data_IF_834540179456
#
_entry.id   IF_834540179456
#
_cell.length_a   1.000
_cell.length_b   1.000
_cell.length_c   1.000
_cell.angle_alpha   90.00
_cell.angle_beta   90.00
_cell.angle_gamma   90.00
#
_symmetry.space_group_name_H-M   'P 1'
#
loop_
_entity.id
_entity.type
_entity.pdbx_description
1 polymer ?
#
# COMPACT_ATOMS: atom_id res chain seq x y z
N UNK A 1 -12.20 16.33 8.02
CA UNK A 1 -13.04 17.42 7.53
C UNK A 1 -14.66 17.18 8.66
N UNK A 2 -15.52 18.53 8.65
CA UNK A 2 -16.92 18.01 9.54
C UNK A 2 -17.52 17.12 8.59
N UNK A 3 -18.15 15.74 9.08
CA UNK A 3 -19.12 15.83 8.35
C UNK A 3 -20.75 15.65 9.62
N UNK A 4 -21.64 16.71 8.88
CA UNK A 4 -23.06 16.60 9.51
C UNK A 4 -22.50 17.46 10.90
N UNK A 5 -21.77 17.83 10.98
CA UNK A 5 -21.27 18.92 12.47
C UNK A 5 -20.39 17.77 13.32
N UNK A 6 -20.08 16.67 12.74
CA UNK A 6 -19.26 15.80 14.01
C UNK A 6 -17.93 15.47 13.16
N UNK A 7 -16.95 15.96 14.58
CA UNK A 7 -14.85 15.56 13.84
C UNK A 7 -15.13 13.89 13.67
N UNK A 8 -14.03 13.81 12.26
CA UNK A 8 -14.22 12.93 11.05
C UNK A 8 -12.76 12.68 11.42
N UNK A 9 -12.19 11.18 11.27
CA UNK A 9 -10.67 11.12 11.11
C UNK A 9 -10.44 11.15 9.22
N UNK A 10 -9.85 12.06 8.61
CA UNK A 10 -9.36 12.44 7.63
C UNK A 10 -8.58 12.12 6.89
N UNK A 11 -7.60 11.87 7.33
CA UNK A 11 -6.26 10.51 7.16
C UNK A 11 -4.91 11.22 7.81
N UNK A 12 -3.80 11.47 7.48
CA UNK A 12 -2.42 10.93 7.98
C UNK A 12 -2.30 12.71 7.16
N UNK A 13 -1.73 13.57 8.47
CA UNK A 13 -0.88 14.60 8.22
C UNK A 13 0.43 14.36 7.43
N UNK A 14 0.99 14.61 6.36
CA UNK A 14 2.35 14.98 6.14
C UNK A 14 3.07 16.05 6.63
N UNK A 15 4.52 16.20 7.17
CA UNK A 15 5.14 17.57 7.55
C UNK A 15 6.86 17.37 7.10
N UNK A 16 6.66 18.34 6.61
CA UNK A 16 8.84 18.57 6.12
C UNK A 16 9.03 19.73 7.24
N UNK A 17 10.12 19.43 7.75
CA UNK A 17 11.08 20.41 8.97
C UNK A 17 9.93 21.14 9.92
N UNK A 18 9.29 20.36 10.13
CA UNK A 18 8.17 20.55 11.59
C UNK A 18 6.60 21.41 10.88
N UNK A 19 6.62 21.10 9.30
CA UNK A 19 5.31 22.24 8.76
C UNK A 19 4.71 21.76 8.09
N UNK A 20 3.51 21.76 8.37
CA UNK A 20 2.51 20.68 7.10
C UNK A 20 2.73 20.84 6.01
N UNK A 21 2.38 19.76 4.95
CA UNK A 21 2.69 20.34 3.73
C UNK A 21 1.49 19.63 3.13
N UNK A 22 0.77 18.84 3.50
CA UNK A 22 0.11 18.04 3.06
C UNK A 22 -0.77 17.20 3.86
N UNK A 23 -1.79 16.12 3.66
CA UNK A 23 -1.74 14.83 3.72
C UNK A 23 -2.47 14.13 3.13
N UNK A 24 -2.76 12.79 3.52
CA UNK A 24 -3.35 11.38 2.79
C UNK A 24 -4.40 11.05 3.37
N UNK A 25 -5.79 10.80 2.22
CA UNK A 25 -6.79 10.47 2.83
C UNK A 25 -6.92 8.81 3.65
N UNK A 26 -7.92 8.36 4.14
CA UNK A 26 -8.10 7.23 4.80
C UNK A 26 -7.90 6.18 3.71
N UNK A 27 -8.19 6.01 3.12
CA UNK A 27 -7.56 4.91 1.44
C UNK A 27 -5.83 4.77 1.58
N UNK A 28 -5.56 6.16 1.32
CA UNK A 28 -3.93 5.74 1.33
C UNK A 28 -3.18 5.53 3.00
N UNK A 29 -3.70 6.59 3.42
CA UNK A 29 -3.41 5.55 5.26
C UNK A 29 -3.63 4.37 5.39
N UNK A 30 -4.28 3.91 4.71
CA UNK A 30 -4.72 2.35 4.80
C UNK A 30 -3.19 1.55 3.85
N UNK A 31 -2.95 2.20 3.12
CA UNK A 31 -1.99 1.67 2.02
C UNK A 31 -0.65 2.06 2.91
N UNK A 32 0.13 3.35 3.10
CA UNK A 32 0.97 3.42 4.32
C UNK A 32 0.94 2.34 5.07
N UNK A 33 -0.15 2.15 5.72
CA UNK A 33 0.23 1.23 6.86
C UNK A 33 0.49 0.30 6.36
N UNK A 34 -0.31 -0.77 5.30
CA UNK A 34 0.52 -1.95 4.83
C UNK A 34 2.12 -1.91 4.78
N UNK A 35 2.50 -1.09 4.60
CA UNK A 35 4.16 -1.07 3.83
C UNK A 35 4.70 -0.81 5.24
N UNK A 36 4.22 0.01 6.41
CA UNK A 36 5.26 0.46 7.57
C UNK A 36 5.32 -1.07 8.82
N UNK A 37 3.95 -1.22 8.79
CA UNK A 37 3.44 -2.37 10.09
C UNK A 37 2.51 -3.51 9.99
N UNK A 38 2.73 -4.50 10.13
CA UNK A 38 1.45 -5.19 10.21
C UNK A 38 0.64 -5.21 10.35
N UNK A 39 -0.77 -5.06 9.67
CA UNK A 39 -2.14 -4.90 10.16
C UNK A 39 -2.77 -5.95 10.79
N UNK A 40 -3.07 -6.33 11.70
CA UNK A 40 -4.28 -7.19 12.43
C UNK A 40 -5.40 -6.08 12.06
N UNK A 41 -6.21 -6.93 10.99
CA UNK A 41 -7.62 -6.28 10.62
C UNK A 41 -7.88 -5.27 10.54
N UNK A 42 -8.13 -4.87 9.27
CA UNK A 42 -8.09 -3.33 8.43
C UNK A 42 -9.14 -3.59 7.62
N UNK A 43 -10.00 -2.99 6.88
CA UNK A 43 -10.83 -3.06 6.24
C UNK A 43 -10.69 -2.21 5.46
N UNK A 44 -10.71 -2.75 4.05
CA UNK A 44 -10.48 -2.12 2.52
C UNK A 44 -11.77 -2.48 1.61
N UNK A 45 -12.28 -1.55 1.05
CA UNK A 45 -13.37 -1.34 -0.08
C UNK A 45 -12.33 -1.08 -1.65
N UNK A 46 -12.63 -1.86 -2.33
CA UNK A 46 -11.76 -1.57 -3.92
C UNK A 46 -13.10 -1.47 -4.74
N UNK A 47 -13.07 -1.20 -6.02
CA UNK A 47 -13.04 -1.05 -7.46
C UNK A 47 -12.35 -2.06 -7.98
N UNK A 48 -12.80 -2.94 -8.56
CA UNK A 48 -12.18 -4.05 -9.51
C UNK A 48 -13.20 -4.46 -11.08
N UNK A 49 -12.48 -4.05 -12.06
CA UNK A 49 -12.26 -4.38 -13.27
C UNK A 49 -12.10 -5.33 -13.95
N UNK A 50 -12.95 -6.50 -15.00
CA UNK A 50 -12.48 -7.43 -15.72
C UNK A 50 -13.36 -7.62 -16.64
N UNK A 51 -12.73 -7.51 -17.98
CA UNK A 51 -13.51 -7.63 -19.70
C UNK A 51 -14.67 -7.09 -19.87
N UNK A 52 -14.42 -5.45 -19.04
CA UNK A 52 -15.81 -4.31 -19.34
C UNK A 52 -16.41 -4.41 -18.20
N UNK A 53 -16.12 -5.04 -17.14
CA UNK A 53 -17.24 -5.84 -15.86
C UNK A 53 -16.71 -5.18 -14.76
N UNK A 54 -17.03 -4.05 -14.24
CA UNK A 54 -16.85 -3.48 -13.28
C UNK A 54 -17.55 -4.42 -11.58
N UNK A 55 -17.01 -4.01 -10.60
CA UNK A 55 -17.19 -4.21 -9.27
C UNK A 55 -16.69 -3.40 -8.23
N UNK A 56 -16.95 -4.18 -7.13
CA UNK A 56 -16.89 -3.84 -5.57
C UNK A 56 -15.90 -4.95 -5.02
N UNK A 57 -14.97 -5.37 -4.13
CA UNK A 57 -14.51 -6.35 -3.43
C UNK A 57 -14.38 -5.52 -2.00
N UNK A 58 -15.14 -6.26 -1.29
CA UNK A 58 -15.19 -5.44 0.31
C UNK A 58 -14.27 -6.90 0.44
N UNK A 59 -12.85 -6.39 1.59
CA UNK A 59 -11.90 -7.67 2.30
C UNK A 59 -11.95 -6.91 4.01
N UNK A 60 -11.22 -7.55 4.45
CA UNK A 60 -10.33 -7.38 5.61
C UNK A 60 -8.89 -8.21 5.28
N UNK A 61 -8.13 -7.27 6.08
CA UNK A 61 -6.52 -7.75 6.13
C UNK A 61 -6.48 -8.39 7.35
N UNK A 62 -5.85 -9.61 7.10
CA UNK A 62 -5.82 -10.59 8.38
C UNK A 62 -4.29 -10.70 8.54
N UNK A 63 -2.93 -10.37 8.03
CA UNK A 63 -1.96 -9.98 7.91
C UNK A 63 -1.39 -9.37 6.82
N UNK A 64 -0.35 -8.51 7.14
CA UNK A 64 0.37 -7.56 5.98
C UNK A 64 2.18 -7.83 6.33
N UNK A 65 3.12 -7.72 5.68
CA UNK A 65 4.17 -8.18 5.62
C UNK A 65 5.25 -7.74 4.35
N UNK A 66 5.59 -6.38 4.70
CA UNK A 66 6.62 -5.50 3.72
C UNK A 66 8.33 -6.29 3.66
N UNK A 67 8.53 -6.45 2.98
CA UNK A 67 10.31 -6.37 2.59
C UNK A 67 10.62 -5.67 1.50
N UNK A 68 11.75 -4.57 2.03
CA UNK A 68 12.60 -3.83 0.90
C UNK A 68 13.80 -4.37 0.81
N UNK A 69 13.70 -4.78 -0.81
CA UNK A 69 14.78 -5.38 -1.41
C UNK A 69 15.80 -3.53 -2.27
N UNK A 70 16.57 -3.51 -1.89
CA UNK A 70 17.42 -2.28 -2.15
C UNK A 70 18.63 -3.27 -3.40
N UNK A 71 18.83 -2.58 -4.19
CA UNK A 71 20.14 -2.57 -5.28
C UNK A 71 20.85 -1.62 -5.56
N UNK A 72 21.86 -1.21 -5.66
CA UNK A 72 23.09 -0.31 -5.83
C UNK A 72 23.10 0.56 -4.86
N UNK A 73 24.42 0.89 -4.15
CA UNK A 73 24.27 1.57 -3.50
C UNK A 73 24.04 3.03 -3.13
N UNK A 74 24.77 3.35 -4.75
CA UNK A 74 24.90 5.31 -5.44
C UNK A 74 23.94 5.59 -6.12
N UNK A 75 22.85 4.26 -6.79
CA UNK A 75 22.08 4.62 -7.40
C UNK A 75 20.88 3.55 -7.01
N UNK A 76 20.23 4.21 -5.78
CA UNK A 76 19.38 2.55 -5.23
C UNK A 76 18.35 2.80 -5.62
N UNK A 77 18.27 1.20 -6.61
CA UNK A 77 16.53 0.55 -7.14
C UNK A 77 15.85 0.16 -5.96
N UNK A 78 14.60 0.69 -5.70
CA UNK A 78 13.90 -0.10 -4.61
C UNK A 78 12.66 -1.00 -4.81
N UNK A 79 12.84 -2.28 -4.75
CA UNK A 79 11.49 -2.97 -5.05
C UNK A 79 10.91 -3.59 -3.77
N UNK A 80 9.62 -2.85 -3.58
CA UNK A 80 8.53 -3.20 -2.05
C UNK A 80 7.67 -4.83 -2.56
N UNK A 81 8.44 -5.82 -1.71
CA UNK A 81 7.33 -6.93 -1.73
C UNK A 81 6.51 -6.79 -0.67
N UNK A 82 5.27 -7.00 -0.84
CA UNK A 82 4.08 -7.14 0.22
C UNK A 82 3.50 -8.17 -0.09
N UNK A 83 3.25 -8.77 1.03
CA UNK A 83 2.63 -9.96 1.23
C UNK A 83 1.36 -9.82 2.08
N UNK A 84 0.02 -10.11 1.74
CA UNK A 84 -1.27 -9.89 2.21
C UNK A 84 -1.78 -10.97 2.10
N UNK A 85 -2.41 -10.87 3.33
CA UNK A 85 -3.26 -12.06 3.75
C UNK A 85 -5.04 -11.78 3.85
N UNK A 86 -6.07 -11.97 2.85
CA UNK A 86 -6.92 -11.29 3.14
C UNK A 86 -8.17 -12.28 3.31
N UNK A 87 -9.53 -11.57 4.10
CA UNK A 87 -10.65 -12.42 4.24
C UNK A 87 -11.26 -11.47 3.37
N UNK A 88 -11.75 -12.65 2.20
CA UNK A 88 -13.01 -11.24 1.10
C UNK A 88 -14.36 -11.56 1.85
N UNK A 89 -14.84 -10.70 2.41
CA UNK A 89 -16.33 -10.35 2.55
C UNK A 89 -17.36 -10.19 1.74
N UNK A 90 -17.17 -9.31 0.73
CA UNK A 90 -18.02 -9.10 -0.75
C UNK A 90 -17.42 -8.90 -1.83
N UNK A 91 -17.87 -9.91 -3.22
CA UNK A 91 -17.61 -9.53 -4.49
C UNK A 91 -18.67 -9.45 -5.20
N UNK A 92 -18.47 -8.92 -6.88
CA UNK A 92 -19.73 -8.65 -7.64
C UNK A 92 -20.00 -9.92 -8.00
N UNK A 93 -21.13 -10.37 -8.44
CA UNK A 93 -21.84 -11.59 -8.66
C UNK A 93 -21.18 -12.67 -9.38
N UNK A 94 -20.58 -11.58 -10.55
CA UNK A 94 -19.45 -12.25 -11.32
C UNK A 94 -17.94 -13.14 -11.22
N UNK A 95 -17.81 -12.60 -9.91
CA UNK A 95 -16.82 -13.68 -9.33
C UNK A 95 -17.45 -14.46 -8.42
N UNK A 96 -17.16 -15.86 -8.54
CA UNK A 96 -17.67 -17.01 -7.75
C UNK A 96 -16.44 -17.53 -7.13
N UNK A 97 -15.94 -16.96 -5.86
CA UNK A 97 -14.80 -17.44 -4.94
C UNK A 97 -14.76 -19.16 -4.07
N UNK A 98 -15.71 -19.77 -4.88
CA UNK A 98 -15.66 -21.26 -4.84
C UNK A 98 -14.92 -21.70 -5.41
N UNK A 99 -14.87 -21.54 -6.68
CA UNK A 99 -14.04 -21.92 -8.26
C UNK A 99 -12.50 -21.44 -7.79
N UNK A 100 -11.70 -22.00 -7.74
CA UNK A 100 -10.45 -21.80 -7.84
C UNK A 100 -9.61 -21.19 -8.83
N UNK A 101 -10.16 -20.86 -9.98
CA UNK A 101 -9.83 -20.11 -11.12
C UNK A 101 -10.48 -18.84 -10.65
N UNK A 102 -11.32 -18.59 -9.91
CA UNK A 102 -12.38 -17.18 -9.85
C UNK A 102 -11.25 -16.66 -8.39
N UNK A 103 -11.05 -17.56 -7.59
CA UNK A 103 -9.94 -16.95 -6.32
C UNK A 103 -8.42 -16.57 -7.02
N UNK A 104 -8.09 -17.25 -8.12
CA UNK A 104 -6.69 -16.85 -8.35
C UNK A 104 -6.79 -15.60 -9.36
N UNK A 105 -7.53 -15.55 -9.99
CA UNK A 105 -8.15 -14.10 -10.68
C UNK A 105 -8.39 -12.84 -9.96
N UNK A 106 -9.25 -13.01 -8.75
CA UNK A 106 -9.56 -11.94 -7.66
C UNK A 106 -8.12 -11.62 -7.09
N UNK A 107 -7.12 -12.53 -7.00
CA UNK A 107 -5.62 -12.44 -5.99
C UNK A 107 -5.24 -11.94 -6.94
N UNK A 108 -4.38 -11.76 -8.64
CA UNK A 108 -4.40 -11.06 -9.70
C UNK A 108 -4.96 -9.72 -9.61
N UNK A 109 -6.18 -9.66 -9.93
CA UNK A 109 -6.97 -7.82 -10.13
C UNK A 109 -6.40 -7.11 -8.73
N UNK A 110 -6.64 -8.01 -7.47
CA UNK A 110 -5.97 -7.22 -5.97
C UNK A 110 -4.54 -6.76 -5.92
N UNK A 111 -3.82 -7.97 -6.52
CA UNK A 111 -2.06 -7.53 -6.54
C UNK A 111 -1.28 -6.43 -7.31
N UNK A 112 -2.55 -6.13 -8.92
CA UNK A 112 -2.67 -5.18 -9.66
C UNK A 112 -3.11 -3.93 -8.99
N UNK A 113 -4.12 -4.09 -8.51
CA UNK A 113 -4.66 -2.90 -7.38
C UNK A 113 -4.06 -2.23 -6.62
N UNK A 114 -3.04 -2.82 -5.70
CA UNK A 114 -2.29 -2.60 -4.88
C UNK A 114 -0.96 -1.99 -5.17
N UNK A 115 -0.24 -2.77 -6.38
CA UNK A 115 1.05 -2.28 -6.72
C UNK A 115 0.44 -1.26 -7.43
N UNK A 116 -0.57 -0.36 -8.12
CA UNK A 116 -0.82 1.00 -8.78
C UNK A 116 -0.65 1.39 -7.48
N UNK A 117 -2.06 1.64 -6.34
CA UNK A 117 -2.20 2.06 -5.58
C UNK A 117 -0.93 2.85 -4.69
N UNK A 118 -0.11 1.68 -4.49
CA UNK A 118 0.98 2.11 -3.81
C UNK A 118 2.32 3.01 -4.23
N UNK A 119 2.19 2.95 -5.59
CA UNK A 119 3.33 2.95 -6.69
C UNK A 119 2.52 4.60 -6.76
N UNK A 120 1.68 5.11 -6.50
CA UNK A 120 0.63 6.37 -6.79
C UNK A 120 0.90 6.78 -5.29
N UNK A 121 0.77 6.29 -4.17
CA UNK A 121 1.21 6.61 -3.01
C UNK A 121 2.59 7.38 -2.61
N UNK A 122 3.56 6.11 -3.16
CA UNK A 122 4.87 6.69 -3.09
C UNK A 122 5.65 8.15 -4.46
N UNK A 123 4.68 8.18 -5.50
CA UNK A 123 4.87 9.06 -6.25
C UNK A 123 4.53 10.28 -5.56
N UNK A 124 3.25 10.82 -4.47
CA UNK A 124 2.75 11.63 -4.01
C UNK A 124 4.22 11.67 -2.83
N UNK A 125 4.48 11.32 -1.56
CA UNK A 125 5.81 11.26 -0.87
C UNK A 125 6.78 11.77 -1.65
N UNK A 126 7.21 10.64 -2.74
CA UNK A 126 8.72 11.96 -3.46
C UNK A 126 8.01 13.28 -3.98
N UNK A 127 6.96 13.71 -4.31
CA UNK A 127 6.60 15.25 -5.08
C UNK A 127 6.91 16.03 -3.81
N UNK A 128 6.02 15.58 -2.59
CA UNK A 128 6.32 16.45 -1.57
C UNK A 128 7.61 16.27 -0.83
N UNK A 129 8.52 14.98 -1.20
CA UNK A 129 10.15 15.55 -0.70
C UNK A 129 9.81 14.65 0.99
N UNK A 130 9.37 14.16 1.06
CA UNK A 130 8.57 13.30 2.43
C UNK A 130 8.98 11.74 2.72
N UNK A 131 9.59 11.26 3.60
CA UNK A 131 9.73 9.55 3.70
C UNK A 131 8.88 8.91 4.56
N UNK A 132 7.53 8.94 4.34
CA UNK A 132 6.73 8.36 5.66
C UNK A 132 6.75 6.94 5.96
N UNK A 133 7.47 6.14 4.69
CA UNK A 133 7.76 4.82 4.68
C UNK A 133 9.05 4.35 5.18
N UNK A 134 10.16 5.57 5.93
CA UNK A 134 11.17 5.00 6.34
C UNK A 134 12.63 4.48 5.39
N UNK A 135 12.68 4.56 3.94
CA UNK A 135 13.58 4.38 3.22
C UNK A 135 14.75 5.05 3.39
N UNK A 136 14.62 6.50 3.90
CA UNK A 136 16.17 7.07 4.18
C UNK A 136 16.70 5.98 5.40
N UNK A 137 16.39 5.52 6.78
CA UNK A 137 16.71 4.96 7.69
C UNK A 137 17.22 3.35 6.83
N UNK A 138 16.60 2.89 6.25
CA UNK A 138 16.53 1.89 5.24
C UNK A 138 17.90 1.51 4.67
N UNK A 139 18.35 2.65 3.78
CA UNK A 139 19.39 3.18 2.95
C UNK A 139 20.83 3.25 3.76
N UNK A 140 20.63 3.91 5.14
CA UNK A 140 21.43 4.42 6.23
C UNK A 140 22.01 2.97 6.66
N UNK A 141 20.71 2.52 7.20
CA UNK A 141 21.52 0.71 7.59
C UNK A 141 22.32 0.28 6.79
N UNK A 142 22.69 0.38 5.31
CA UNK A 142 23.05 -0.57 4.34
C UNK A 142 24.46 0.35 3.62
N UNK A 143 24.42 1.87 4.25
CA UNK A 143 25.92 2.82 3.67
C UNK A 143 26.34 2.41 4.80
N UNK A 144 27.90 2.64 4.58
CA UNK A 144 29.38 2.95 5.80
C UNK A 144 29.03 4.63 5.43
N UNK A 145 28.84 5.24 3.82
CA UNK A 145 29.24 6.61 4.19
C UNK A 145 27.68 7.55 4.09
N UNK A 146 26.71 7.30 4.88
CA UNK A 146 25.52 8.07 5.07
C UNK A 146 25.72 9.17 4.53
N UNK A 147 25.19 9.84 3.66
CA UNK A 147 24.49 11.16 4.01
C UNK A 147 23.19 11.74 3.65
N UNK A 148 22.14 11.98 5.09
CA UNK A 148 21.04 12.06 4.29
C UNK A 148 20.47 13.57 3.84
N UNK A 149 21.13 14.93 3.66
CA UNK A 149 21.08 15.84 2.50
C UNK A 149 21.22 15.44 0.91
N UNK A 150 22.11 13.98 1.10
CA UNK A 150 22.59 14.09 -0.35
C UNK A 150 21.33 12.80 -0.31
N UNK A 151 20.94 11.93 0.30
CA UNK A 151 19.60 11.00 -0.09
C UNK A 151 18.61 12.19 -0.30
N UNK A 152 18.29 12.85 0.40
CA UNK A 152 17.09 14.05 -0.13
C UNK A 152 17.31 14.77 -1.41
N UNK A 153 18.30 14.74 -2.01
CA UNK A 153 18.87 15.06 -3.40
C UNK A 153 18.26 14.36 -4.35
N UNK A 154 18.49 12.64 -4.37
CA UNK A 154 17.85 11.91 -5.38
C UNK A 154 16.86 11.17 -4.67
N UNK A 155 16.03 11.37 -3.41
CA UNK A 155 14.93 10.85 -3.34
C UNK A 155 13.80 10.91 -4.05
N UNK A 156 13.51 11.84 -4.55
CA UNK A 156 12.23 12.61 -5.28
C UNK A 156 12.61 11.72 -7.23
N UNK A 157 13.74 11.28 -7.54
CA UNK A 157 13.99 10.68 -8.53
C UNK A 157 14.31 9.21 -8.44
N UNK A 158 14.20 8.50 -6.94
CA UNK A 158 14.70 6.98 -6.97
C UNK A 158 13.28 5.74 -7.99
N UNK A 159 13.96 5.39 -8.61
CA UNK A 159 13.20 4.06 -8.60
C UNK A 159 12.37 3.29 -7.81
N UNK A 160 11.14 3.18 -7.09
CA UNK A 160 10.15 2.49 -6.48
C UNK A 160 9.26 1.63 -7.29
N UNK A 161 9.29 0.30 -7.66
CA UNK A 161 8.75 -0.37 -7.58
C UNK A 161 7.87 -1.27 -6.27
N UNK A 162 6.49 -1.75 -6.69
CA UNK A 162 5.74 -2.97 -5.74
C UNK A 162 5.53 -4.20 -6.33
N UNK A 163 5.84 -5.06 -5.76
CA UNK A 163 5.21 -6.25 -6.00
C UNK A 163 4.95 -7.23 -4.67
N UNK A 164 3.38 -7.27 -4.93
CA UNK A 164 2.17 -7.40 -4.18
C UNK A 164 2.11 -8.90 -4.74
N UNK A 165 1.87 -9.73 -3.36
CA UNK A 165 1.58 -11.16 -3.24
C UNK A 165 0.24 -11.17 -2.64
N UNK A 166 -0.92 -11.32 -2.80
CA UNK A 166 -1.83 -11.67 -2.13
C UNK A 166 -2.84 -13.09 -2.31
N UNK A 167 -2.86 -13.86 -0.98
CA UNK A 167 -3.71 -14.61 -0.61
C UNK A 167 -4.81 -14.20 0.13
N UNK A 168 -5.66 -15.04 -0.41
CA UNK A 168 -7.25 -15.11 -0.11
C UNK A 168 -7.50 -16.30 1.07
N UNK A 169 -7.26 -16.16 2.00
CA UNK A 169 -7.85 -16.76 2.89
C UNK A 169 -9.71 -17.21 2.69
N UNK A 170 -9.98 -18.35 2.53
CA UNK A 170 -11.14 -18.97 2.44
C UNK A 170 -10.42 -19.48 4.00
N UNK A 171 -11.60 -18.51 4.87
CA UNK A 171 -12.94 -18.46 6.11
C UNK A 171 -13.80 -19.18 5.43
N UNK A 172 -14.29 -20.74 6.48
CA UNK A 172 -15.60 -21.00 5.95
C UNK A 172 -16.67 -20.11 6.47
N UNK A 173 -17.57 -20.05 5.48
CA UNK A 173 -18.82 -19.12 6.15
C UNK A 173 -19.27 -19.44 7.66
N UNK A 174 -18.68 -17.77 8.25
CA UNK A 174 -19.10 -17.88 9.50
C UNK A 174 -21.09 -17.99 8.91
N UNK A 175 -21.55 -18.25 10.04
CA UNK A 175 -22.77 -19.10 9.80
C UNK A 175 -24.18 -18.00 9.90
#
# INVERSE_FOLDING_TARGET
>A
MLEDGRAKIDGIALFKKGKYINHINLEQSYLLRLLDSPIKHGSYETKVEDDNKEGRIFLRSLDSKSKYKIKNEKNPVINIKLSLKIQVKKVPKWIDLSKKADVQKTEKLLEAHFNKQIEQLISIFQEYEVDPIGLGERLKAKSKNWNYQHYLSFYPQMNISVDTNVDIIQTGLDE
#
